data_IF_254243906545
#
_entry.id   IF_254243906545
#
_cell.length_a   1.000
_cell.length_b   1.000
_cell.length_c   1.000
_cell.angle_alpha   90.00
_cell.angle_beta   90.00
_cell.angle_gamma   90.00
#
_symmetry.space_group_name_H-M   'P 1'
#
loop_
_entity.id
_entity.type
_entity.pdbx_description
1 polymer ?
#
# COMPACT_ATOMS: atom_id res chain seq x y z
N UNK A 1 -14.23 -29.36 -26.44
CA UNK A 1 -13.96 -27.96 -25.79
C UNK A 1 -13.20 -28.03 -24.68
N UNK A 2 -11.73 -27.17 -25.07
CA UNK A 2 -10.41 -27.59 -23.97
C UNK A 2 -11.22 -26.83 -22.50
N UNK A 3 -10.44 -26.54 -21.77
CA UNK A 3 -10.90 -26.27 -20.41
C UNK A 3 -10.56 -25.08 -20.54
N UNK A 4 -9.33 -23.90 -20.96
CA UNK A 4 -10.04 -22.73 -20.88
C UNK A 4 -10.98 -22.09 -21.58
N UNK A 5 -11.72 -22.52 -22.92
CA UNK A 5 -13.02 -22.23 -23.58
C UNK A 5 -14.00 -22.12 -22.47
N UNK A 6 -14.08 -23.41 -22.01
CA UNK A 6 -14.90 -24.12 -20.87
C UNK A 6 -15.09 -22.74 -19.71
N UNK A 7 -13.83 -22.27 -18.75
CA UNK A 7 -14.12 -21.17 -18.32
C UNK A 7 -14.14 -20.09 -18.74
N UNK A 8 -14.15 -19.80 -19.76
CA UNK A 8 -14.16 -18.20 -20.12
C UNK A 8 -16.09 -18.34 -20.86
N UNK A 9 -16.34 -19.21 -21.24
CA UNK A 9 -17.68 -19.63 -21.37
C UNK A 9 -18.54 -19.30 -20.14
N UNK A 10 -18.23 -20.08 -18.96
CA UNK A 10 -19.02 -19.72 -17.51
C UNK A 10 -18.68 -17.76 -17.49
N UNK A 11 -17.52 -17.49 -17.23
CA UNK A 11 -17.22 -16.50 -16.75
C UNK A 11 -18.20 -15.54 -17.20
N UNK A 12 -17.88 -15.38 -18.84
CA UNK A 12 -18.90 -14.30 -19.65
C UNK A 12 -20.69 -14.18 -19.31
N UNK A 13 -20.83 -15.73 -18.79
CA UNK A 13 -22.17 -15.56 -18.51
C UNK A 13 -22.42 -15.51 -16.80
N UNK A 14 -21.73 -15.59 -16.56
CA UNK A 14 -22.17 -15.87 -15.19
C UNK A 14 -21.15 -14.95 -14.13
N UNK A 15 -19.86 -14.15 -14.96
CA UNK A 15 -18.74 -13.51 -13.96
C UNK A 15 -19.56 -12.11 -14.53
N UNK A 16 -18.41 -10.91 -13.16
CA UNK A 16 -18.97 -9.28 -13.21
C UNK A 16 -18.12 -9.04 -14.69
N UNK A 17 -18.94 -8.29 -15.13
CA UNK A 17 -18.26 -7.28 -16.04
C UNK A 17 -17.12 -6.95 -15.65
N UNK A 18 -16.15 -6.53 -16.70
CA UNK A 18 -15.20 -5.58 -16.69
C UNK A 18 -15.56 -4.26 -16.02
N UNK A 19 -14.12 -3.48 -15.22
CA UNK A 19 -14.25 -2.24 -14.60
C UNK A 19 -14.47 -1.08 -15.87
N UNK A 20 -15.70 -0.70 -16.03
CA UNK A 20 -15.67 0.77 -16.89
C UNK A 20 -15.86 2.34 -16.23
N UNK A 21 -15.52 3.35 -16.95
CA UNK A 21 -15.87 4.54 -16.55
C UNK A 21 -17.85 4.55 -15.78
N UNK A 22 -18.14 5.18 -14.62
CA UNK A 22 -19.31 5.54 -14.26
C UNK A 22 -19.53 6.86 -14.51
N UNK A 23 -19.76 6.98 -15.61
CA UNK A 23 -20.28 8.47 -16.43
C UNK A 23 -21.35 9.58 -15.40
N UNK A 24 -22.17 8.86 -15.02
CA UNK A 24 -23.20 9.37 -13.95
C UNK A 24 -23.20 8.78 -12.61
N UNK A 25 -22.32 9.14 -11.94
CA UNK A 25 -22.51 8.89 -10.47
C UNK A 25 -24.08 9.05 -9.70
N UNK A 26 -24.47 7.88 -8.49
CA UNK A 26 -25.26 9.03 -7.85
C UNK A 26 -24.68 8.47 -6.27
N UNK A 27 -23.81 8.49 -6.33
CA UNK A 27 -23.04 8.06 -5.41
C UNK A 27 -21.37 7.77 -5.22
N UNK A 28 -20.70 8.26 -4.39
CA UNK A 28 -19.77 7.81 -4.32
C UNK A 28 -19.01 6.59 -3.30
N UNK A 29 -18.89 5.42 -3.15
CA UNK A 29 -18.14 4.67 -2.46
C UNK A 29 -16.60 4.46 -2.49
N UNK A 30 -16.02 4.33 -1.30
CA UNK A 30 -14.85 3.89 -1.02
C UNK A 30 -13.71 2.97 -2.10
N UNK A 31 -14.49 2.12 -2.40
CA UNK A 31 -13.50 1.53 -3.30
C UNK A 31 -14.73 0.67 -3.97
N UNK A 32 -14.49 0.37 -5.42
CA UNK A 32 -15.35 -0.06 -6.44
C UNK A 32 -14.33 -1.51 -6.92
N UNK A 33 -14.59 -2.83 -7.17
CA UNK A 33 -13.43 -3.99 -7.95
C UNK A 33 -12.88 -3.06 -9.07
N UNK A 34 -11.04 -3.46 -9.06
CA UNK A 34 -10.82 -3.22 -9.95
C UNK A 34 -10.46 -4.57 -11.15
N UNK A 35 -10.88 -5.51 -10.97
CA UNK A 35 -10.61 -7.33 -11.23
C UNK A 35 -11.77 -6.94 -12.32
N UNK A 36 -12.07 -8.17 -13.30
CA UNK A 36 -12.78 -8.04 -14.20
C UNK A 36 -12.26 -9.67 -14.68
N UNK A 37 -13.42 -10.16 -15.66
CA UNK A 37 -13.18 -11.56 -16.63
C UNK A 37 -12.00 -11.99 -16.40
N UNK A 38 -10.78 -11.34 -16.96
CA UNK A 38 -9.23 -12.30 -17.09
C UNK A 38 -8.91 -12.68 -15.35
N UNK A 39 -8.77 -11.79 -14.86
CA UNK A 39 -8.88 -12.54 -13.52
C UNK A 39 -9.34 -13.41 -12.88
N UNK A 40 -10.42 -13.67 -13.13
CA UNK A 40 -11.44 -14.73 -12.73
C UNK A 40 -10.94 -15.63 -13.35
N UNK A 41 -10.99 -16.08 -14.72
CA UNK A 41 -10.32 -16.89 -15.64
C UNK A 41 -9.12 -17.58 -14.92
N UNK A 42 -8.03 -16.86 -15.10
CA UNK A 42 -7.02 -17.42 -14.16
C UNK A 42 -6.86 -17.90 -13.09
N UNK A 43 -7.57 -17.64 -12.68
CA UNK A 43 -8.00 -17.97 -11.11
C UNK A 43 -8.77 -19.59 -11.34
N UNK A 44 -9.70 -19.21 -11.80
CA UNK A 44 -10.43 -20.50 -11.88
C UNK A 44 -9.79 -21.28 -12.51
N UNK A 45 -8.52 -21.56 -13.69
CA UNK A 45 -7.20 -22.31 -14.29
C UNK A 45 -6.57 -22.79 -13.19
N UNK A 46 -6.29 -21.84 -12.03
CA UNK A 46 -4.98 -21.87 -10.93
C UNK A 46 -6.04 -23.23 -10.41
N UNK A 47 -7.46 -22.98 -9.89
CA UNK A 47 -8.04 -23.69 -9.13
C UNK A 47 -8.15 -24.64 -9.55
N UNK A 48 -8.32 -24.83 -11.19
CA UNK A 48 -8.68 -26.54 -11.44
C UNK A 48 -7.40 -27.30 -11.89
N UNK A 49 -6.07 -26.51 -12.13
CA UNK A 49 -4.87 -27.13 -11.77
C UNK A 49 -5.07 -27.98 -10.68
N UNK A 50 -5.36 -27.94 -9.54
CA UNK A 50 -5.33 -28.50 -8.11
C UNK A 50 -3.86 -27.98 -7.27
N UNK A 51 -2.97 -26.84 -8.12
CA UNK A 51 -1.77 -26.39 -7.82
C UNK A 51 -2.49 -24.61 -6.54
N UNK A 52 -2.59 -25.09 -5.29
CA UNK A 52 -2.84 -23.82 -5.04
C UNK A 52 -2.08 -23.27 -3.76
N UNK A 53 -0.95 -24.06 -3.54
CA UNK A 53 0.44 -23.08 -2.62
C UNK A 53 1.01 -22.45 -3.88
N UNK A 54 2.08 -21.71 -3.61
CA UNK A 54 3.05 -20.70 -4.41
C UNK A 54 3.33 -21.66 -5.35
N UNK A 55 3.65 -20.90 -6.58
CA UNK A 55 4.13 -21.74 -7.73
C UNK A 55 4.20 -20.55 -8.98
N UNK A 56 4.47 -21.04 -10.80
CA UNK A 56 4.67 -20.49 -11.37
C UNK A 56 3.80 -19.22 -11.21
N UNK A 57 2.89 -18.87 -11.20
CA UNK A 57 1.67 -17.94 -11.02
C UNK A 57 2.23 -16.62 -10.34
N UNK A 58 2.70 -17.00 -9.09
CA UNK A 58 3.04 -15.93 -8.17
C UNK A 58 4.87 -15.80 -8.67
N UNK A 59 5.43 -16.76 -8.85
CA UNK A 59 6.60 -16.19 -9.70
C UNK A 59 6.73 -15.10 -11.08
N UNK A 60 5.57 -15.27 -11.87
CA UNK A 60 5.05 -14.73 -12.73
C UNK A 60 4.88 -12.92 -12.17
N UNK A 61 3.95 -13.19 -11.32
CA UNK A 61 3.93 -12.14 -10.55
C UNK A 61 4.78 -10.88 -10.10
N UNK A 62 5.57 -11.48 -9.36
CA UNK A 62 7.01 -11.22 -9.01
C UNK A 62 7.82 -10.62 -10.04
N UNK A 63 8.28 -11.01 -10.92
CA UNK A 63 8.77 -10.69 -12.17
C UNK A 63 8.32 -9.49 -12.84
N UNK A 64 6.95 -9.53 -13.12
CA UNK A 64 5.90 -8.33 -13.90
C UNK A 64 5.96 -7.07 -12.54
N UNK A 65 5.69 -7.64 -11.77
CA UNK A 65 5.59 -6.53 -9.94
C UNK A 65 7.17 -5.88 -10.18
N UNK A 66 8.30 -6.35 -10.42
CA UNK A 66 9.58 -6.10 -10.28
C UNK A 66 9.50 -4.96 -11.61
N UNK A 67 9.47 -5.50 -12.73
CA UNK A 67 8.98 -4.33 -13.88
C UNK A 67 8.94 -3.85 -13.63
N UNK A 68 7.30 -3.53 -13.48
CA UNK A 68 6.08 -2.58 -13.15
C UNK A 68 7.11 -1.48 -12.29
N UNK A 69 7.84 -1.98 -11.07
CA UNK A 69 8.17 -0.49 -9.86
C UNK A 69 9.80 -0.25 -11.01
N UNK A 70 10.36 -1.09 -11.49
CA UNK A 70 11.49 -0.70 -12.11
C UNK A 70 12.93 -1.17 -11.43
N UNK A 71 13.05 -2.65 -10.53
CA UNK A 71 13.78 -2.88 -9.36
C UNK A 71 13.85 -4.06 -10.07
N UNK A 72 15.26 -4.61 -9.68
CA UNK A 72 15.63 -6.45 -9.74
C UNK A 72 14.96 -7.11 -9.36
N UNK A 73 14.24 -7.16 -8.17
CA UNK A 73 14.05 -8.19 -7.07
C UNK A 73 12.13 -7.46 -6.71
N UNK A 74 11.51 -8.63 -6.64
CA UNK A 74 10.02 -8.68 -5.88
C UNK A 74 9.55 -10.02 -5.30
N UNK A 75 9.00 -10.29 -4.19
CA UNK A 75 8.83 -11.42 -3.25
C UNK A 75 7.36 -11.11 -2.71
N UNK A 76 6.93 -12.00 -3.74
CA UNK A 76 5.29 -11.84 -3.26
C UNK A 76 4.82 -12.72 -1.60
N UNK A 77 4.14 -12.20 -0.27
CA UNK A 77 3.80 -12.55 0.39
C UNK A 77 1.91 -12.20 0.54
N UNK A 78 1.62 -12.62 1.47
CA UNK A 78 -0.01 -13.19 1.36
C UNK A 78 -0.38 -11.45 2.03
N UNK A 79 0.20 -10.48 2.67
CA UNK A 79 -0.52 -9.43 2.56
C UNK A 79 0.68 -8.26 2.87
N UNK A 80 0.41 -7.11 2.46
CA UNK A 80 1.07 -5.80 2.97
C UNK A 80 1.98 -5.79 4.43
N UNK A 81 0.78 -6.06 4.92
CA UNK A 81 1.55 -5.97 7.00
C UNK A 81 2.47 -7.18 6.77
N UNK A 82 2.31 -8.30 6.27
CA UNK A 82 3.57 -9.51 5.77
C UNK A 82 4.51 -8.62 5.03
N UNK A 83 4.18 -7.89 4.13
CA UNK A 83 5.73 -7.40 3.62
C UNK A 83 6.47 -6.65 4.53
N UNK A 84 5.86 -5.64 5.49
CA UNK A 84 6.61 -5.17 6.19
C UNK A 84 7.48 -5.79 6.99
N UNK A 85 6.91 -7.51 7.46
CA UNK A 85 7.34 -7.81 8.83
C UNK A 85 8.43 -8.61 8.01
N UNK A 86 8.60 -8.71 6.82
CA UNK A 86 9.53 -10.02 6.22
C UNK A 86 10.64 -8.81 5.71
N UNK A 87 10.13 -7.40 5.30
CA UNK A 87 11.38 -6.72 5.04
C UNK A 87 12.16 -6.38 6.00
N UNK A 88 11.36 -5.97 7.10
CA UNK A 88 12.19 -5.17 8.36
C UNK A 88 13.22 -6.63 8.73
N UNK A 89 12.36 -7.34 8.97
CA UNK A 89 12.87 -9.12 9.60
C UNK A 89 14.44 -9.86 8.26
N UNK A 90 14.42 -9.22 7.05
CA UNK A 90 15.15 -9.64 5.86
C UNK A 90 16.62 -8.12 6.06
N UNK A 91 16.03 -7.16 6.51
CA UNK A 91 16.93 -5.77 6.67
C UNK A 91 17.99 -5.89 7.96
N UNK A 92 17.34 -6.85 9.13
CA UNK A 92 18.17 -7.19 10.19
C UNK A 92 19.21 -8.57 9.75
N UNK A 93 18.66 -9.61 9.33
CA UNK A 93 19.45 -10.37 8.83
C UNK A 93 20.46 -10.27 7.69
N UNK A 94 20.21 -9.64 7.12
CA UNK A 94 21.41 -8.77 6.60
C UNK A 94 22.20 -7.54 7.14
N UNK A 95 22.02 -7.59 8.30
CA UNK A 95 23.01 -6.22 8.99
C UNK A 95 22.74 -5.45 8.70
N UNK A 96 21.98 -4.71 7.86
CA UNK A 96 21.71 -3.15 7.62
C UNK A 96 20.61 -2.69 8.93
N UNK A 97 20.27 -3.27 9.36
CA UNK A 97 19.59 -3.07 10.96
C UNK A 97 20.04 -3.88 12.01
N UNK A 98 20.27 -3.22 13.55
CA UNK A 98 20.10 -3.72 14.74
C UNK A 98 19.08 -4.05 15.67
N UNK A 99 19.16 -5.13 16.48
CA UNK A 99 18.12 -5.20 17.90
C UNK A 99 17.66 -3.88 18.06
N UNK A 100 17.18 -3.09 18.69
CA UNK A 100 17.00 -1.68 19.27
C UNK A 100 16.78 -0.71 18.89
N UNK A 101 17.66 -0.88 17.64
CA UNK A 101 17.95 0.40 16.80
C UNK A 101 16.86 1.27 16.63
N UNK A 102 17.27 2.78 16.48
CA UNK A 102 15.83 3.54 16.24
C UNK A 102 15.40 3.60 14.85
N UNK A 103 14.58 3.95 14.25
CA UNK A 103 12.98 3.59 13.29
C UNK A 103 12.59 4.86 13.16
N UNK A 104 12.72 6.15 12.53
CA UNK A 104 12.10 7.15 12.21
C UNK A 104 10.73 6.40 11.44
N UNK A 105 9.64 6.45 11.90
CA UNK A 105 7.82 6.15 11.38
C UNK A 105 7.59 7.67 11.72
N UNK A 106 6.61 7.85 11.15
CA UNK A 106 5.62 8.95 10.63
C UNK A 106 4.38 8.71 11.53
N UNK A 107 4.05 9.54 12.48
CA UNK A 107 2.57 9.48 13.51
C UNK A 107 1.72 9.35 12.63
N UNK A 108 1.16 9.58 11.77
CA UNK A 108 0.15 9.43 10.58
C UNK A 108 0.15 8.03 9.70
N UNK A 109 -0.36 7.15 10.16
CA UNK A 109 -0.53 5.55 9.75
C UNK A 109 -1.18 4.87 9.22
N UNK A 110 -0.96 3.96 8.98
CA UNK A 110 -1.50 2.45 9.05
C UNK A 110 -0.71 1.87 10.30
N UNK A 111 -0.71 0.93 11.36
CA UNK A 111 -0.84 0.79 12.45
C UNK A 111 -0.10 -0.30 12.21
N UNK A 112 0.04 -1.48 11.32
CA UNK A 112 1.22 -1.95 11.05
C UNK A 112 2.51 -1.43 10.33
N UNK A 113 2.48 -0.43 9.80
CA UNK A 113 4.18 0.03 9.44
C UNK A 113 4.74 0.27 11.10
N UNK A 114 3.81 0.88 11.77
CA UNK A 114 4.68 1.13 13.80
C UNK A 114 4.79 -0.24 13.91
N UNK A 115 3.86 -1.13 13.67
CA UNK A 115 3.82 -2.35 14.57
C UNK A 115 4.85 -2.97 14.27
N UNK A 116 5.42 -3.06 12.77
CA UNK A 116 6.10 -4.23 12.20
C UNK A 116 7.45 -3.61 12.61
N UNK A 117 8.15 -2.25 12.96
CA UNK A 117 9.17 -2.00 13.49
C UNK A 117 9.40 -2.74 14.92
N UNK A 118 7.93 -2.34 15.77
CA UNK A 118 8.52 -2.86 17.08
C UNK A 118 8.46 -4.77 16.88
N UNK A 119 7.77 -5.30 16.53
CA UNK A 119 7.63 -6.63 16.15
C UNK A 119 8.82 -7.41 15.62
N UNK A 120 9.43 -6.71 15.06
CA UNK A 120 11.23 -7.28 14.73
C UNK A 120 12.34 -7.05 15.90
N UNK A 121 11.53 -5.98 16.66
CA UNK A 121 12.60 -5.34 17.82
C UNK A 121 13.56 -4.28 17.56
N UNK A 122 12.97 -3.71 16.83
CA UNK A 122 13.37 -2.34 16.09
C UNK A 122 12.63 -1.21 17.51
N UNK A 123 13.43 0.05 17.54
CA UNK A 123 12.60 0.77 18.04
C UNK A 123 12.35 2.06 17.72
N UNK A 124 10.82 2.04 17.28
CA UNK A 124 10.02 3.27 16.77
C UNK A 124 10.18 4.58 17.20
N UNK A 125 10.33 5.46 16.40
CA UNK A 125 10.37 6.80 16.56
C UNK A 125 9.52 7.52 15.96
N UNK A 126 8.53 7.84 16.95
CA UNK A 126 7.17 8.91 16.14
C UNK A 126 7.64 10.13 15.70
N UNK A 127 7.34 10.82 14.51
CA UNK A 127 7.57 11.73 14.06
C UNK A 127 6.34 12.30 13.28
N UNK A 128 6.13 13.98 13.09
CA UNK A 128 5.10 14.46 12.87
C UNK A 128 5.40 14.37 11.40
N UNK A 129 3.85 14.54 10.65
CA UNK A 129 4.11 14.56 9.18
C UNK A 129 3.83 15.94 8.94
N UNK A 130 4.35 16.40 7.29
CA UNK A 130 4.19 17.00 6.80
C UNK A 130 2.54 18.06 6.14
N UNK A 131 2.71 19.32 6.90
CA UNK A 131 0.98 19.39 6.72
C UNK A 131 0.33 19.76 5.36
N UNK A 132 1.21 19.72 4.19
CA UNK A 132 0.99 20.23 2.62
C UNK A 132 0.57 18.38 2.21
N UNK A 133 1.45 17.62 2.72
CA UNK A 133 1.00 16.18 2.16
C UNK A 133 0.96 15.25 2.64
N UNK A 134 1.16 15.10 4.16
CA UNK A 134 0.32 13.87 5.10
C UNK A 134 1.60 13.36 5.24
N UNK A 135 2.56 13.16 4.50
CA UNK A 135 4.31 11.87 4.32
C UNK A 135 4.79 12.64 5.42
N UNK A 136 5.86 11.99 5.62
CA UNK A 136 7.18 12.30 5.93
C UNK A 136 8.02 13.29 5.32
N UNK A 137 8.66 14.70 5.21
CA UNK A 137 9.03 15.41 4.84
C UNK A 137 10.70 15.85 5.53
N UNK A 138 11.73 15.94 5.01
CA UNK A 138 12.78 16.45 5.46
C UNK A 138 14.17 15.25 5.52
N UNK A 139 15.45 15.94 6.66
CA UNK A 139 16.13 14.75 6.41
C UNK A 139 16.75 14.81 7.74
N UNK A 140 16.96 13.26 8.05
CA UNK A 140 16.96 12.26 9.23
C UNK A 140 18.51 11.92 9.07
N UNK A 141 19.06 11.86 10.12
CA UNK A 141 20.43 10.71 11.09
C UNK A 141 20.18 9.48 10.56
N UNK A 142 18.92 8.84 11.20
CA UNK A 142 18.43 7.39 11.43
C UNK A 142 17.92 7.17 10.83
N UNK A 143 17.97 5.94 10.16
CA UNK A 143 16.87 4.47 9.20
C UNK A 143 15.45 5.23 9.37
N UNK A 144 15.27 5.30 8.48
CA UNK A 144 13.87 5.70 7.97
C UNK A 144 12.97 4.67 7.37
N UNK A 145 11.65 4.32 8.12
CA UNK A 145 10.31 3.71 7.19
C UNK A 145 9.23 4.72 6.71
N UNK A 146 9.30 5.62 5.61
CA UNK A 146 8.76 6.47 5.43
C UNK A 146 7.68 5.73 4.93
N UNK A 147 6.36 6.58 4.47
CA UNK A 147 4.68 5.90 4.46
C UNK A 147 4.33 6.94 3.56
N UNK A 148 4.37 6.52 2.25
CA UNK A 148 3.48 7.69 1.09
C UNK A 148 2.01 7.32 0.96
N UNK A 149 1.79 8.57 1.94
CA UNK A 149 0.13 8.80 2.77
C UNK A 149 -0.60 8.51 1.54
N UNK A 150 -1.70 7.64 1.72
CA UNK A 150 -2.50 7.14 0.22
C UNK A 150 -2.88 7.99 -1.12
N UNK A 151 -1.27 7.78 -1.33
CA UNK A 151 -0.81 7.82 -2.68
C UNK A 151 0.03 8.59 -2.83
N UNK A 152 0.39 9.65 -1.31
CA UNK A 152 1.28 10.76 -1.80
C UNK A 152 2.59 10.75 -1.75
N UNK A 153 3.69 11.01 -2.40
CA UNK A 153 4.98 10.46 -2.29
C UNK A 153 5.30 11.05 -0.71
N UNK A 154 6.79 10.40 0.27
CA UNK A 154 7.19 11.00 0.94
C UNK A 154 8.67 11.57 0.50
N UNK A 155 8.88 12.36 1.14
CA UNK A 155 10.01 13.40 0.67
C UNK A 155 10.97 13.66 1.56
N UNK A 156 12.11 12.51 2.06
CA UNK A 156 12.80 12.15 2.74
C UNK A 156 14.37 11.95 2.14
N UNK A 157 15.19 12.33 2.88
CA UNK A 157 16.50 12.29 2.84
C UNK A 157 17.12 11.69 3.97
N UNK A 158 17.66 10.55 4.11
CA UNK A 158 18.23 10.01 5.27
C UNK A 158 19.51 8.42 4.73
N UNK A 159 20.04 8.11 5.55
CA UNK A 159 21.74 7.05 5.37
C UNK A 159 20.52 5.79 4.76
N UNK A 160 19.24 5.28 5.00
CA UNK A 160 18.85 4.04 4.80
C UNK A 160 17.32 3.93 5.17
N UNK A 161 16.87 4.34 3.84
CA UNK A 161 15.27 4.62 3.93
C UNK A 161 15.15 3.55 3.23
N UNK A 162 13.61 2.77 3.98
CA UNK A 162 12.57 1.96 3.74
C UNK A 162 11.18 2.50 3.43
N UNK A 163 10.33 1.70 2.14
CA UNK A 163 9.15 2.38 1.98
C UNK A 163 8.14 1.75 2.20
N UNK A 164 7.06 2.24 2.80
CA UNK A 164 5.69 1.78 2.80
C UNK A 164 4.89 2.11 1.49
N UNK A 165 4.60 1.84 0.13
CA UNK A 165 4.16 2.34 -0.82
C UNK A 165 2.89 0.95 -1.01
N UNK A 166 2.76 0.82 0.62
CA UNK A 166 1.12 -0.03 -0.04
C UNK A 166 0.11 0.71 -0.61
N UNK A 167 -0.52 1.62 -0.35
CA UNK A 167 -1.32 2.99 -0.47
C UNK A 167 -1.02 3.85 -1.83
N UNK A 168 0.30 3.66 -2.37
CA UNK A 168 1.23 4.14 -3.28
C UNK A 168 1.81 3.79 -4.36
N UNK A 169 0.82 2.73 -5.15
CA UNK A 169 1.40 2.03 -6.84
C UNK A 169 1.44 3.08 -7.42
N UNK A 170 2.62 3.01 -8.12
CA UNK A 170 2.98 3.86 -8.98
C UNK A 170 3.09 5.34 -9.13
N UNK A 171 2.90 5.76 -7.76
CA UNK A 171 3.50 7.26 -6.98
C UNK A 171 4.85 7.46 -7.85
N UNK A 172 5.59 8.27 -7.90
CA UNK A 172 6.50 8.66 -7.91
C UNK A 172 7.12 10.19 -7.63
N UNK A 173 8.69 10.37 -7.25
CA UNK A 173 9.44 11.21 -6.95
C UNK A 173 10.34 11.47 -8.16
N UNK A 174 10.33 12.50 -9.09
CA UNK A 174 11.08 12.58 -10.59
C UNK A 174 10.58 11.29 -10.97
N UNK A 175 11.21 10.53 -11.78
CA UNK A 175 10.90 9.71 -12.66
C UNK A 175 10.78 8.48 -12.01
N UNK A 176 11.31 8.25 -11.04
CA UNK A 176 11.13 7.07 -10.20
C UNK A 176 10.09 6.51 -9.29
N UNK A 177 9.24 5.49 -9.40
CA UNK A 177 8.39 4.72 -8.93
C UNK A 177 8.54 4.85 -7.18
N UNK A 178 7.71 5.21 -6.30
CA UNK A 178 8.17 4.56 -4.79
C UNK A 178 8.05 3.08 -4.72
N UNK A 179 8.64 2.50 -3.76
CA UNK A 179 9.30 1.17 -3.41
C UNK A 179 10.45 0.91 -4.43
N UNK A 180 11.16 1.73 -5.03
CA UNK A 180 11.88 1.67 -5.93
C UNK A 180 13.52 2.79 -5.65
N UNK A 181 13.32 3.63 -4.79
CA UNK A 181 13.64 4.98 -4.39
C UNK A 181 14.67 4.50 -3.07
N UNK A 182 14.62 3.90 -2.21
CA UNK A 182 14.76 3.60 -0.72
C UNK A 182 15.56 2.25 -1.02
N UNK A 183 16.23 1.47 -0.34
CA UNK A 183 16.81 0.12 0.10
C UNK A 183 16.05 -0.61 -0.53
N UNK A 184 14.67 -0.81 -0.09
CA UNK A 184 13.37 -1.89 -0.05
C UNK A 184 11.95 -0.97 -0.25
N UNK A 185 10.95 -1.38 -0.83
CA UNK A 185 9.77 -1.02 -0.26
C UNK A 185 8.86 -2.19 -0.35
N UNK A 186 7.61 -1.81 0.38
CA UNK A 186 6.37 -2.96 0.78
C UNK A 186 5.47 -2.26 0.13
N UNK A 187 4.70 -3.37 -0.56
CA UNK A 187 3.30 -3.01 -1.32
C UNK A 187 2.42 -3.98 -0.37
N UNK A 188 0.75 -3.52 -0.61
CA UNK A 188 -0.28 -4.19 -0.44
C UNK A 188 -1.12 -4.23 -1.61
N UNK A 189 -1.95 -5.75 -1.80
CA UNK A 189 -2.47 -5.93 -2.78
C UNK A 189 -4.13 -6.46 -2.59
N UNK A 190 -4.18 -5.39 -1.25
CA UNK A 190 -5.79 -5.72 -0.33
C UNK A 190 -6.80 -5.26 -1.82
N UNK A 191 -8.18 -5.43 -1.33
CA UNK A 191 -8.90 -5.71 -2.29
C UNK A 191 -9.58 -3.92 -2.51
N UNK A 192 -9.13 -3.14 -1.63
CA UNK A 192 -9.35 -1.64 -2.11
C UNK A 192 -8.38 -0.58 -2.34
N UNK A 193 -7.29 -1.48 -2.66
CA UNK A 193 -5.72 -1.04 -3.31
C UNK A 193 -6.08 -0.66 -4.57
N UNK A 194 -5.04 0.31 -5.55
CA UNK A 194 -4.95 0.39 -6.44
C UNK A 194 -4.97 -0.69 -7.85
N UNK A 195 -4.70 -2.17 -7.01
CA UNK A 195 -4.35 -3.49 -7.59
C UNK A 195 -4.78 -4.29 -6.77
N UNK A 196 -5.51 -5.55 -7.52
CA UNK A 196 -5.62 -6.37 -5.88
C UNK A 196 -5.74 -7.68 -6.38
N UNK A 197 -5.26 -8.83 -5.24
CA UNK A 197 -4.79 -9.66 -5.43
C UNK A 197 -6.18 -10.55 -4.31
N UNK A 198 -7.41 -10.02 -3.57
CA UNK A 198 -8.03 -10.69 -2.55
C UNK A 198 -7.30 -10.03 -1.35
N UNK A 199 -6.05 -10.65 -1.34
CA UNK A 199 -5.19 -10.38 -0.47
C UNK A 199 -3.50 -10.66 -0.96
N UNK A 200 -2.81 -9.78 -0.76
CA UNK A 200 -1.48 -9.95 -0.77
C UNK A 200 -1.03 -8.78 -1.01
N UNK A 201 0.86 -8.76 -0.68
CA UNK A 201 1.72 -8.15 -0.99
C UNK A 201 2.77 -8.21 -1.58
N UNK A 202 3.69 -7.28 -1.38
CA UNK A 202 4.80 -7.69 -2.20
C UNK A 202 6.46 -7.04 -1.28
N UNK A 203 7.41 -7.43 -1.46
CA UNK A 203 9.06 -6.65 -0.99
C UNK A 203 9.20 -6.10 -2.65
N UNK A 204 9.95 -5.20 -2.84
CA UNK A 204 10.63 -4.97 -3.66
C UNK A 204 12.20 -4.77 -3.57
N UNK A 205 13.30 -4.54 -4.29
CA UNK A 205 14.70 -4.60 -4.03
C UNK A 205 15.53 -4.31 -4.93
N UNK A 206 16.77 -4.26 -5.21
CA UNK A 206 17.80 -3.97 -6.08
C UNK A 206 18.89 -4.80 -5.55
N UNK A 207 18.73 -5.45 -3.71
CA UNK A 207 19.67 -5.91 -3.50
C UNK A 207 19.32 -7.65 -3.31
N UNK A 208 20.03 -7.97 -4.29
CA UNK A 208 19.83 -10.07 -4.03
C UNK A 208 20.34 -10.63 -2.95
N UNK A 209 20.72 -10.32 -1.82
CA UNK A 209 21.12 -10.52 -0.98
C UNK A 209 20.21 -10.63 -0.26
N UNK A 210 19.18 -9.45 -0.28
CA UNK A 210 17.89 -9.24 0.97
C UNK A 210 16.62 -9.66 0.27
N UNK A 211 16.66 -9.89 -1.38
CA UNK A 211 15.69 -10.29 -1.89
C UNK A 211 15.87 -11.82 -1.71
N UNK A 212 16.97 -12.51 -1.36
CA UNK A 212 16.95 -14.25 -0.79
C UNK A 212 16.25 -14.49 0.66
N UNK A 213 16.77 -13.04 1.40
CA UNK A 213 16.55 -13.01 3.21
C UNK A 213 14.99 -13.22 2.55
N UNK A 214 14.44 -12.41 2.01
CA UNK A 214 13.29 -12.35 2.49
C UNK A 214 12.49 -13.43 1.54
N UNK A 215 12.66 -14.20 0.83
CA UNK A 215 12.19 -15.75 0.26
C UNK A 215 12.39 -16.42 1.17
N UNK A 216 13.88 -15.91 1.63
CA UNK A 216 14.20 -17.71 3.04
C UNK A 216 12.75 -17.10 4.38
N UNK A 217 12.74 -16.00 4.50
CA UNK A 217 11.78 -15.74 5.90
C UNK A 217 10.36 -15.92 5.40
N UNK A 218 9.85 -15.43 4.08
CA UNK A 218 8.28 -15.80 4.07
C UNK A 218 8.04 -17.51 4.13
N UNK A 219 8.84 -18.37 4.09
CA UNK A 219 8.85 -19.53 4.06
C UNK A 219 9.47 -20.40 5.44
N UNK A 220 9.27 -19.93 6.56
CA UNK A 220 9.92 -20.57 7.37
C UNK A 220 11.34 -20.69 7.45
N UNK A 221 11.71 -19.60 7.36
CA UNK A 221 13.43 -19.47 7.08
C UNK A 221 14.30 -20.68 5.99
N UNK A 222 13.24 -21.08 4.79
CA UNK A 222 14.17 -22.42 4.35
C UNK A 222 15.18 -21.51 3.50
N UNK A 223 16.55 -22.37 3.39
CA UNK A 223 17.16 -22.06 2.03
C UNK A 223 16.84 -22.46 0.28
N UNK A 224 15.57 -23.57 0.02
CA UNK A 224 15.06 -23.68 -1.23
C UNK A 224 15.11 -22.83 -2.24
N UNK A 225 14.23 -22.17 -0.87
CA UNK A 225 13.89 -20.59 -1.98
C UNK A 225 14.54 -19.77 -2.41
N UNK A 226 15.99 -19.28 -1.80
CA UNK A 226 17.16 -18.64 -2.15
C UNK A 226 18.18 -18.71 -3.45
N UNK A 227 18.20 -17.99 -4.14
CA UNK A 227 19.14 -18.04 -5.23
C UNK A 227 20.63 -18.30 -4.72
N UNK A 228 21.13 -18.52 -3.69
CA UNK A 228 22.67 -18.58 -3.32
C UNK A 228 22.33 -20.43 -2.61
N UNK A 229 21.06 -20.64 -3.04
CA UNK A 229 21.34 -22.26 -2.31
C UNK A 229 22.04 -23.29 -2.24
N UNK A 230 22.82 -23.02 -3.27
CA UNK A 230 24.15 -23.83 -3.35
C UNK A 230 25.21 -23.77 -2.65
N UNK A 231 25.64 -22.90 -2.02
CA UNK A 231 26.38 -22.21 -0.98
C UNK A 231 26.18 -22.80 0.34
N UNK A 232 24.98 -22.77 0.49
CA UNK A 232 24.33 -23.35 1.90
C UNK A 232 24.34 -24.53 1.78
N UNK A 233 24.05 -25.74 0.88
CA UNK A 233 23.87 -26.93 1.09
C UNK A 233 25.14 -27.23 1.15
N UNK A 234 26.18 -26.81 0.28
CA UNK A 234 27.73 -27.34 0.37
C UNK A 234 28.31 -26.95 1.91
N UNK A 235 27.71 -25.90 2.29
CA UNK A 235 28.76 -25.57 4.05
C UNK A 235 27.42 -26.06 4.99
N UNK A 236 26.48 -26.86 4.77
CA UNK A 236 25.53 -27.83 5.44
C UNK A 236 25.26 -29.13 5.12
N UNK A 237 26.24 -29.20 4.17
CA UNK A 237 26.25 -30.65 3.47
C UNK A 237 25.85 -32.13 4.53
N UNK A 238 25.60 -32.09 5.87
CA UNK A 238 25.51 -32.66 6.55
C UNK A 238 23.70 -32.76 7.39
N UNK A 239 22.89 -31.77 6.59
CA UNK A 239 22.05 -31.49 7.12
C UNK A 239 21.23 -31.43 5.57
N UNK A 240 19.79 -32.37 5.69
CA UNK A 240 18.94 -32.99 4.23
C UNK A 240 18.98 -31.52 3.81
N UNK A 241 18.78 -30.95 3.05
CA UNK A 241 19.07 -30.16 1.94
C UNK A 241 17.07 -29.30 2.28
N UNK A 242 16.21 -30.49 2.10
CA UNK A 242 14.91 -29.95 1.77
C UNK A 242 14.58 -29.81 3.39
N UNK A 243 15.51 -29.56 4.29
CA UNK A 243 15.04 -29.23 5.52
C UNK A 243 16.26 -28.35 6.12
N UNK A 244 17.09 -27.90 5.43
CA UNK A 244 18.16 -26.93 5.70
C UNK A 244 17.26 -25.54 5.71
N UNK A 245 17.46 -24.90 7.17
CA UNK A 245 16.64 -23.42 7.56
C UNK A 245 18.31 -22.19 7.59
N UNK A 246 18.05 -21.47 6.66
CA UNK A 246 18.71 -20.17 7.37
C UNK A 246 18.41 -18.94 8.26
N UNK A 247 17.06 -18.77 8.13
CA UNK A 247 16.81 -17.98 8.63
C UNK A 247 15.15 -18.09 9.84
N UNK A 248 15.15 -17.74 10.95
CA UNK A 248 13.60 -17.57 11.53
C UNK A 248 12.58 -17.11 10.64
N UNK A 249 12.12 -17.85 10.36
CA UNK A 249 10.97 -17.54 8.86
C UNK A 249 9.61 -17.68 9.33
N UNK A 250 8.82 -17.01 9.05
CA UNK A 250 7.43 -17.27 8.86
C UNK A 250 6.50 -18.29 7.63
N UNK A 251 5.62 -18.78 7.66
CA UNK A 251 4.79 -19.25 6.83
C UNK A 251 3.52 -17.87 6.25
N UNK A 252 4.12 -16.99 5.62
CA UNK A 252 3.65 -15.86 4.68
C UNK A 252 3.54 -15.61 3.07
N UNK A 253 3.34 -17.06 2.72
CA UNK A 253 3.51 -17.40 1.50
C UNK A 253 2.21 -16.76 1.02
N UNK A 254 2.07 -16.02 -0.80
CA UNK A 254 1.33 -16.11 -1.61
C UNK A 254 0.70 -17.26 -1.99
N UNK A 255 -0.37 -17.29 -1.79
CA UNK A 255 -0.85 -18.59 -2.56
C UNK A 255 -1.07 -18.49 -4.48
N UNK A 256 -1.31 -19.82 -5.25
CA UNK A 256 -0.97 -19.18 -6.93
C UNK A 256 -2.30 -18.96 -6.66
N UNK A 257 -3.74 -18.79 -6.72
CA UNK A 257 -5.08 -18.19 -6.67
C UNK A 257 -4.89 -16.71 -6.71
N UNK A 258 -4.08 -16.09 -5.75
CA UNK A 258 -3.71 -14.36 -5.67
C UNK A 258 -2.58 -14.17 -6.75
N UNK A 259 -1.94 -14.96 -7.09
CA UNK A 259 -0.99 -14.61 -8.37
C UNK A 259 -1.50 -14.60 -9.46
N UNK A 260 -2.40 -15.61 -9.47
CA UNK A 260 -3.10 -15.80 -10.93
C UNK A 260 -4.08 -14.27 -10.93
N UNK A 261 -4.78 -13.72 -10.16
CA UNK A 261 -5.63 -12.25 -10.17
C UNK A 261 -4.29 -11.30 -10.12
N UNK A 262 -3.37 -11.36 -9.92
CA UNK A 262 -1.65 -10.23 -9.96
C UNK A 262 -1.76 -10.10 -11.29
N UNK A 263 -1.96 -11.49 -12.43
CA UNK A 263 -0.57 -11.25 -13.71
C UNK A 263 -1.65 -10.03 -14.08
N UNK A 264 -3.02 -10.29 -14.81
CA UNK A 264 -3.82 -9.20 -15.25
C UNK A 264 -4.50 -7.73 -14.74
N UNK A 265 -3.53 -7.65 -13.42
CA UNK A 265 -3.70 -6.60 -12.43
C UNK A 265 -2.41 -5.63 -12.88
N UNK A 266 -1.49 -6.47 -12.96
CA UNK A 266 -0.18 -5.39 -13.58
C UNK A 266 -0.42 -4.65 -14.81
N UNK A 267 -0.95 -5.65 -15.81
CA UNK A 267 -0.82 -5.05 -17.27
C UNK A 267 -1.82 -3.40 -17.31
N UNK A 268 -2.54 -3.53 -15.87
CA UNK A 268 -3.34 -2.51 -16.33
C UNK A 268 -3.25 -1.07 -15.47
N UNK A 269 -2.16 -1.44 -14.28
CA UNK A 269 -1.75 -0.62 -13.50
C UNK A 269 -1.47 0.86 -13.93
N UNK A 270 -0.44 1.59 -15.04
CA UNK A 270 -0.21 2.20 -15.45
C UNK A 270 -1.70 3.03 -15.56
N UNK A 271 -2.56 2.69 -16.81
CA UNK A 271 -3.53 3.00 -16.92
C UNK A 271 -4.72 3.35 -15.95
N UNK A 272 -4.64 2.60 -14.35
CA UNK A 272 -5.57 3.10 -13.62
C UNK A 272 -4.67 3.87 -12.36
N UNK A 273 -3.48 4.12 -12.56
CA UNK A 273 -2.39 5.56 -12.01
C UNK A 273 -2.92 6.83 -12.62
N UNK A 274 -3.09 6.61 -13.45
CA UNK A 274 -3.29 7.33 -14.28
C UNK A 274 -4.99 8.51 -14.51
N UNK A 275 -5.50 7.39 -14.58
CA UNK A 275 -6.65 7.76 -14.51
C UNK A 275 -6.80 8.91 -12.57
N UNK A 276 -6.48 7.85 -11.98
CA UNK A 276 -6.38 8.60 -10.32
C UNK A 276 -5.62 9.54 -9.85
N UNK A 277 -4.65 9.55 -10.82
CA UNK A 277 -3.92 11.01 -10.76
C UNK A 277 -4.77 11.91 -11.31
N UNK A 278 -5.47 12.34 -12.26
CA UNK A 278 -6.35 13.31 -12.91
C UNK A 278 -7.29 13.08 -12.27
N UNK A 279 -7.60 12.55 -11.62
CA UNK A 279 -9.10 12.87 -10.79
C UNK A 279 -8.63 13.28 -9.37
N UNK A 280 -7.47 13.04 -9.30
CA UNK A 280 -7.27 13.71 -7.78
C UNK A 280 -7.04 15.44 -8.20
N UNK A 281 -6.42 15.76 -9.23
CA UNK A 281 -5.57 17.04 -9.39
C UNK A 281 -7.49 17.67 -9.94
N UNK A 282 -8.00 17.03 -10.30
CA UNK A 282 -9.05 18.26 -10.85
C UNK A 282 -10.02 18.06 -9.41
N UNK A 283 -10.12 17.15 -8.76
CA UNK A 283 -10.78 17.07 -7.54
C UNK A 283 -10.18 18.76 -6.85
N UNK A 284 -8.84 17.96 -6.77
CA UNK A 284 -8.53 19.54 -5.56
C UNK A 284 -8.51 20.65 -6.34
N UNK A 285 -8.77 20.89 -7.63
CA UNK A 285 -9.02 22.14 -8.06
C UNK A 285 -10.27 22.93 -7.87
N UNK A 286 -11.14 21.85 -8.10
CA UNK A 286 -12.75 21.83 -7.92
C UNK A 286 -13.12 22.14 -6.44
N UNK A 287 -12.49 21.31 -5.69
CA UNK A 287 -12.41 21.78 -4.20
C UNK A 287 -11.97 23.04 -3.56
N UNK A 288 -11.22 23.46 -3.87
CA UNK A 288 -10.56 24.40 -3.31
C UNK A 288 -10.81 26.20 -4.41
N UNK A 289 -11.74 25.34 -5.39
CA UNK A 289 -12.53 26.94 -5.98
C UNK A 289 -13.90 26.65 -5.04
N UNK A 290 -14.26 26.13 -4.08
CA UNK A 290 -15.47 26.44 -3.25
C UNK A 290 -14.86 27.51 -1.95
N UNK A 291 -13.62 27.40 -1.69
CA UNK A 291 -13.22 28.43 -0.39
C UNK A 291 -13.88 27.91 0.73
N UNK A 292 -14.34 26.89 0.96
CA UNK A 292 -15.35 26.21 2.27
C UNK A 292 -13.67 26.11 3.16
N UNK A 293 -13.58 26.01 4.70
CA UNK A 293 -12.97 26.22 5.74
C UNK A 293 -12.41 24.63 5.83
N UNK A 294 -11.84 23.97 4.87
CA UNK A 294 -10.76 22.70 4.35
C UNK A 294 -10.01 22.59 3.50
N UNK A 295 -9.11 21.77 3.88
CA UNK A 295 -7.59 21.62 3.12
C UNK A 295 -7.62 20.08 2.27
N UNK A 296 -7.66 20.32 0.68
CA UNK A 296 -7.28 18.86 -0.04
C UNK A 296 -5.48 19.31 -0.10
N UNK A 297 -4.69 17.82 -0.77
CA UNK A 297 -3.63 17.76 -0.66
C UNK A 297 -3.00 17.69 -1.98
N UNK A 298 -2.99 18.67 -2.80
CA UNK A 298 -2.71 18.17 -4.11
C UNK A 298 -1.15 17.91 -4.41
N UNK A 299 -0.87 17.12 -6.00
CA UNK A 299 0.51 16.69 -6.14
C UNK A 299 1.40 17.85 -6.30
N UNK A 300 2.45 17.45 -5.46
CA UNK A 300 3.83 18.01 -5.10
C UNK A 300 4.47 18.28 -6.25
N UNK A 301 5.22 19.48 -6.43
CA UNK A 301 6.08 19.48 -7.22
C UNK A 301 7.60 18.40 -7.21
N UNK A 302 7.55 18.20 -8.74
CA UNK A 302 8.32 16.41 -9.38
C UNK A 302 7.91 15.31 -8.78
N UNK A 303 6.34 15.28 -8.51
CA UNK A 303 6.22 13.94 -7.84
C UNK A 303 5.00 13.50 -8.85
N UNK A 304 4.48 12.60 -8.83
CA UNK A 304 3.22 12.12 -9.11
C UNK A 304 2.58 11.19 -7.72
N UNK A 305 1.38 11.84 -7.52
CA UNK A 305 -0.08 11.67 -6.44
C UNK A 305 -0.35 10.45 -7.23
N UNK A 306 -0.92 9.19 -6.47
CA UNK A 306 -1.39 8.16 -7.17
C UNK A 306 -2.57 8.21 -7.31
N UNK A 307 -3.15 8.54 -6.32
CA UNK A 307 -4.81 8.73 -6.05
C UNK A 307 -5.52 7.80 -5.84
N UNK A 308 -4.80 6.79 -4.09
CA UNK A 308 -5.20 6.09 -3.36
C UNK A 308 -6.59 6.25 -2.75
N UNK A 309 -6.77 7.32 -2.21
CA UNK A 309 -8.15 8.22 -1.98
C UNK A 309 -8.14 9.63 -1.76
N UNK A 310 -9.17 10.59 -1.77
CA UNK A 310 -8.98 11.86 -1.71
C UNK A 310 -9.17 12.22 -0.24
N UNK A 311 -7.93 12.63 0.54
CA UNK A 311 -7.92 13.25 1.90
C UNK A 311 -8.78 14.75 1.91
N UNK A 312 -9.06 14.79 3.26
CA UNK A 312 -9.71 16.11 3.50
C UNK A 312 -9.57 16.21 4.86
N UNK A 313 -8.73 17.92 4.91
CA UNK A 313 -9.07 18.21 6.27
C UNK A 313 -9.82 19.57 6.95
N UNK A 314 -10.37 19.64 7.87
CA UNK A 314 -11.15 20.40 7.77
C UNK A 314 -10.80 21.51 8.92
N UNK A 315 -10.70 22.93 8.98
CA UNK A 315 -9.55 23.79 9.36
C UNK A 315 -10.82 23.86 11.05
N UNK A 316 -9.87 24.57 12.08
CA UNK A 316 -9.85 24.51 13.04
C UNK A 316 -11.31 25.59 13.87
N UNK A 317 -11.44 26.45 12.90
CA UNK A 317 -12.59 27.61 12.82
C UNK A 317 -14.00 27.03 11.78
N UNK A 318 -13.72 25.59 11.30
CA UNK A 318 -15.19 25.20 10.10
C UNK A 318 -16.33 25.12 11.48
N UNK A 319 -17.51 25.91 10.68
CA UNK A 319 -19.03 25.98 11.44
C UNK A 319 -19.30 24.42 11.88
N UNK A 320 -18.52 23.15 11.25
CA UNK A 320 -19.41 21.83 10.99
C UNK A 320 -17.89 20.83 11.63
N UNK A 321 -18.66 19.92 12.48
CA UNK A 321 -17.41 19.09 13.36
C UNK A 321 -17.21 18.11 12.03
N UNK A 322 -16.06 17.39 12.01
CA UNK A 322 -15.92 15.90 11.24
C UNK A 322 -16.94 15.05 11.23
N UNK A 323 -17.26 14.58 12.68
CA UNK A 323 -18.48 13.53 12.57
C UNK A 323 -19.95 14.11 11.97
N UNK A 324 -20.21 15.14 11.97
CA UNK A 324 -21.11 16.09 11.43
C UNK A 324 -21.61 16.14 9.75
N UNK A 325 -20.25 16.53 9.67
CA UNK A 325 -19.55 16.80 7.98
C UNK A 325 -19.48 15.12 7.34
N UNK A 326 -19.02 14.46 7.98
CA UNK A 326 -19.20 12.52 7.72
C UNK A 326 -20.39 12.16 7.37
N UNK A 327 -21.40 12.73 8.30
CA UNK A 327 -22.95 11.67 8.78
C UNK A 327 -23.45 12.43 6.97
N UNK A 328 -23.59 13.73 7.01
CA UNK A 328 -24.35 14.71 5.79
C UNK A 328 -23.47 14.08 4.50
N UNK A 329 -22.32 13.87 4.61
CA UNK A 329 -21.70 13.09 3.04
C UNK A 329 -22.57 11.54 2.72
N UNK A 330 -22.69 10.80 3.63
CA UNK A 330 -22.75 9.64 3.97
C UNK A 330 -24.57 9.49 3.64
N UNK A 331 -25.18 10.64 4.08
CA UNK A 331 -27.15 10.62 3.54
C UNK A 331 -26.76 11.48 2.62
N UNK A 332 -25.56 11.64 1.52
CA UNK A 332 -26.29 12.15 0.11
C UNK A 332 -24.92 10.86 -1.07
N UNK A 333 -24.81 9.59 0.01
CA UNK A 333 -24.32 8.53 -1.32
C UNK A 333 -22.61 8.58 -1.08
N UNK A 334 -22.18 10.07 -0.38
CA UNK A 334 -20.34 9.84 0.14
C UNK A 334 -20.09 8.92 1.27
N UNK A 335 -19.28 7.74 0.31
CA UNK A 335 -19.09 6.97 1.71
C UNK A 335 -17.62 7.64 2.44
N UNK A 336 -17.18 7.69 3.65
CA UNK A 336 -16.31 8.48 4.54
C UNK A 336 -15.36 7.86 5.19
N UNK A 337 -14.22 7.66 5.45
CA UNK A 337 -13.02 7.04 6.16
C UNK A 337 -12.36 8.06 7.29
N UNK A 338 -12.03 7.95 8.65
CA UNK A 338 -10.58 8.44 9.11
C UNK A 338 -9.05 8.21 8.39
N UNK A 339 -8.44 9.63 8.48
CA UNK A 339 -7.27 9.07 7.48
C UNK A 339 -6.75 8.02 8.27
N UNK A 340 -5.99 6.66 7.61
CA UNK A 340 -5.72 5.84 7.75
C UNK A 340 -5.79 5.69 9.23
N UNK A 341 -4.67 5.07 10.04
CA UNK A 341 -4.97 4.68 11.47
C UNK A 341 -4.59 6.27 12.72
N UNK A 342 -4.40 7.27 11.88
CA UNK A 342 -4.94 8.58 11.90
C UNK A 342 -3.35 8.97 12.75
N UNK A 343 -3.80 9.65 14.17
CA UNK A 343 -2.28 9.74 15.12
C UNK A 343 -2.08 8.58 15.61
N UNK A 344 -1.11 7.95 15.43
CA UNK A 344 -0.46 6.59 15.85
C UNK A 344 0.30 6.76 17.54
N UNK A 345 0.47 7.26 17.97
CA UNK A 345 0.94 7.60 19.05
C UNK A 345 -0.28 7.54 20.52
N UNK A 346 -1.47 8.01 19.62
CA UNK A 346 -2.62 8.02 21.32
C UNK A 346 -3.04 6.59 20.86
N UNK A 347 -2.82 5.40 20.38
CA UNK A 347 -3.75 3.97 19.91
C UNK A 347 -3.13 3.20 21.16
N UNK A 348 -3.86 2.46 21.89
CA UNK A 348 -3.97 1.61 23.07
C UNK A 348 -2.84 0.76 22.65
N UNK A 349 -2.49 0.44 21.59
CA UNK A 349 -1.71 -0.41 21.23
C UNK A 349 0.13 -0.26 21.26
N UNK A 350 0.11 1.60 20.80
CA UNK A 350 1.23 1.94 21.22
C UNK A 350 1.83 2.57 22.62
N UNK A 351 0.67 2.18 23.48
CA UNK A 351 1.19 2.06 25.02
C UNK A 351 1.69 1.07 25.48
N UNK A 352 1.64 -0.07 24.79
CA UNK A 352 2.39 -1.55 25.26
C UNK A 352 3.41 -1.87 24.37
N UNK A 353 4.12 -0.93 23.36
CA UNK A 353 4.96 -1.44 22.92
C UNK A 353 6.06 -1.31 23.93
N UNK A 354 7.82 -2.19 23.76
CA UNK A 354 8.28 -2.34 24.61
C UNK A 354 9.38 -0.83 24.65
N UNK A 355 9.95 -0.83 23.28
CA UNK A 355 10.60 0.32 22.81
C UNK A 355 10.16 1.24 22.04
N UNK A 356 10.17 2.52 22.38
CA UNK A 356 8.66 3.94 21.93
C UNK A 356 9.39 4.59 22.02
N UNK A 357 9.52 5.66 20.74
CA UNK A 357 9.56 7.30 21.29
C UNK A 357 8.80 8.16 20.35
N UNK A 358 8.25 9.26 20.81
CA UNK A 358 7.67 10.61 20.47
C UNK A 358 9.17 11.57 20.04
N UNK A 359 8.90 12.12 19.50
CA UNK A 359 9.68 13.32 18.88
C UNK A 359 9.58 14.58 18.92
N UNK A 360 9.33 15.59 19.66
CA UNK A 360 8.74 16.33 19.27
C UNK A 360 6.81 16.54 19.50
N UNK A 361 6.44 17.71 19.62
CA UNK A 361 5.33 17.62 19.65
C UNK A 361 4.22 17.09 18.01
N UNK A 362 3.06 16.67 18.05
CA UNK A 362 2.89 15.99 17.01
C UNK A 362 1.29 16.74 16.48
N UNK A 363 1.63 18.36 16.33
CA UNK A 363 0.30 18.99 15.82
C UNK A 363 -0.34 18.98 14.53
N UNK A 364 0.02 17.89 13.44
CA UNK A 364 -0.49 17.34 12.50
C UNK A 364 -1.48 16.72 12.55
N UNK A 365 -0.48 15.14 12.76
CA UNK A 365 -1.07 13.93 13.52
C UNK A 365 -2.16 14.09 14.48
N UNK A 366 -2.41 15.03 15.40
CA UNK A 366 -3.55 15.64 15.80
C UNK A 366 -4.59 16.29 15.22
N UNK A 367 -4.65 17.02 14.49
CA UNK A 367 -5.29 17.46 13.46
C UNK A 367 -6.07 16.77 12.74
N UNK A 368 -4.72 15.90 12.00
CA UNK A 368 -5.60 14.31 11.02
C UNK A 368 -6.53 13.81 12.11
N UNK A 369 -6.39 13.16 13.29
CA UNK A 369 -7.12 12.62 14.40
C UNK A 369 -8.21 13.26 14.53
N UNK A 370 -8.43 14.35 14.32
CA UNK A 370 -9.36 14.90 15.21
C UNK A 370 -10.83 15.70 14.03
N UNK A 371 -9.55 15.98 12.76
CA UNK A 371 -10.43 16.74 11.41
C UNK A 371 -10.09 15.75 9.96
N UNK A 372 -9.30 15.26 10.14
CA UNK A 372 -9.31 14.73 9.04
C UNK A 372 -10.59 13.32 8.49
N UNK A 373 -10.37 13.30 7.40
CA UNK A 373 -11.16 12.05 6.87
C UNK A 373 -10.75 11.83 5.16
N UNK A 374 -11.39 11.00 4.52
CA UNK A 374 -11.00 10.92 3.34
C UNK A 374 -12.17 10.27 2.62
N UNK A 375 -12.19 10.65 1.50
CA UNK A 375 -13.40 9.86 0.76
C UNK A 375 -12.94 8.88 -0.65
N UNK A 376 -13.69 7.82 -1.21
CA UNK A 376 -13.12 7.09 -2.17
C UNK A 376 -12.72 7.78 -3.78
N UNK A 377 -11.51 7.34 -3.86
CA UNK A 377 -10.63 6.94 -5.40
C UNK A 377 -10.82 5.71 -6.11
N UNK A 378 -11.02 5.99 -7.51
CA UNK A 378 -10.88 4.78 -8.27
C UNK A 378 -10.77 5.26 -9.63
N UNK A 379 -10.03 3.90 -10.35
CA UNK A 379 -9.58 4.13 -11.55
C UNK A 379 -10.78 4.13 -12.95
N UNK A 380 -12.28 3.80 -12.29
CA UNK A 380 -13.47 3.85 -12.35
C UNK A 380 -14.07 5.20 -12.32
N UNK A 381 -13.55 6.44 -11.64
CA UNK A 381 -14.33 7.61 -11.45
C UNK A 381 -13.73 8.73 -12.41
N UNK A 382 -14.64 9.48 -12.42
CA UNK A 382 -14.60 10.37 -13.80
C UNK A 382 -14.80 11.38 -12.58
N UNK A 383 -14.50 13.05 -13.18
CA UNK A 383 -14.61 14.14 -12.83
C UNK A 383 -16.11 14.25 -12.08
N UNK A 384 -16.86 13.59 -12.93
CA UNK A 384 -18.54 13.90 -12.18
C UNK A 384 -18.19 13.18 -10.69
N UNK A 385 -17.96 12.22 -10.23
CA UNK A 385 -17.54 11.70 -8.89
C UNK A 385 -17.35 12.92 -8.18
N UNK A 386 -16.21 14.20 -8.80
CA UNK A 386 -15.93 15.34 -7.64
C UNK A 386 -17.05 16.40 -8.26
N UNK A 387 -17.89 16.55 -9.04
CA UNK A 387 -18.63 17.12 -8.56
C UNK A 387 -20.06 16.96 -8.35
N UNK A 388 -19.99 15.34 -7.89
CA UNK A 388 -20.73 15.03 -6.54
C UNK A 388 -20.63 15.53 -5.38
N UNK A 389 -19.46 15.27 -5.01
CA UNK A 389 -18.38 15.74 -3.79
C UNK A 389 -18.80 16.99 -3.49
N UNK A 390 -18.31 17.73 -4.62
CA UNK A 390 -18.55 19.46 -4.26
C UNK A 390 -20.28 20.11 -4.19
N UNK A 391 -20.77 19.72 -4.73
CA UNK A 391 -22.42 19.81 -4.64
C UNK A 391 -22.97 19.75 -3.32
N UNK A 392 -22.35 18.41 -2.33
CA UNK A 392 -22.74 17.97 -1.44
C UNK A 392 -22.03 18.73 -0.15
N UNK A 393 -20.56 19.02 -0.53
CA UNK A 393 -19.97 19.58 0.26
C UNK A 393 -20.72 21.25 0.74
N UNK A 394 -20.90 21.91 -0.84
CA UNK A 394 -21.94 23.23 -0.76
C UNK A 394 -23.01 23.38 -0.36
N UNK A 395 -23.72 22.23 -0.43
CA UNK A 395 -25.15 21.98 0.21
C UNK A 395 -24.89 22.34 1.97
N UNK A 396 -24.19 20.93 2.28
CA UNK A 396 -24.16 21.47 3.44
C UNK A 396 -23.52 22.06 4.25
N UNK A 397 -22.38 23.47 4.20
CA UNK A 397 -21.92 24.55 4.39
C UNK A 397 -23.13 25.32 4.10
N UNK A 398 -23.91 25.61 3.64
CA UNK A 398 -25.09 26.01 2.94
C UNK A 398 -25.63 26.41 4.38
N UNK A 399 -26.01 25.06 4.74
CA UNK A 399 -27.11 25.18 5.89
C UNK A 399 -26.44 25.02 7.26
#
# INVERSE_FOLDING_TARGET
MDREHAIREIVEQYGPKNPTLIENPTTLPLAVPSFGQAEIVEAMDALLSGWLTMGERVYTFERKWAEYIGVQEAVAVNSGSSALLVMLSAMMECGHLQRGQEVIVPAVGWSTSLFSVAQVGLHPVLVDVDPETLSLSGTFEEPVLAIHMLGNPAMVQTPLLMEDACGAHGAKIDDRKVGSIGKCGAFSFFFSHHITTGEGGAITTNDAQLADACRSIRAHGWVRERRDRQSWEEKYAHIDPRFLFASMGYNLRMTEISGAIGLHQVDRMEGFVLQRQQNHAEWCEMVQALKLPLSVFPEAPNTRHAGFAFPILLHENAPISRAQLCTELEKRGIQTRPISGANLAIQPAFEKLPLKTIRGDLPVATAVQERGFFVGQSQSFTRAHGELLCSALQAIFRS
#
